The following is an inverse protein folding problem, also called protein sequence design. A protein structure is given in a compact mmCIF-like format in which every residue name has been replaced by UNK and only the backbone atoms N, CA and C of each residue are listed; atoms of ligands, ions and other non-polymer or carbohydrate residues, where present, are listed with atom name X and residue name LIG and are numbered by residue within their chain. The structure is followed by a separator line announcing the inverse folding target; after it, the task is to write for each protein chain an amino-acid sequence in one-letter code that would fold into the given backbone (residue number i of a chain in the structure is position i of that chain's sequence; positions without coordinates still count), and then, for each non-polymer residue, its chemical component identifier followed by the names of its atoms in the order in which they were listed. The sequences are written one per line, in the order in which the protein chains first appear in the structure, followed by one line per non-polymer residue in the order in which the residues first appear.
data_IF_754997361257
#
_entry.id   IF_754997361257
#
_cell.length_a   1.000
_cell.length_b   1.000
_cell.length_c   1.000
_cell.angle_alpha   90.00
_cell.angle_beta   90.00
_cell.angle_gamma   90.00
#
_symmetry.space_group_name_H-M   'P 1'
#
loop_
_entity.id
_entity.type
_entity.pdbx_description
1 polymer ?
#
# COMPACT_ATOMS: atom_id res chain seq x y z
N UNK A 1 0.97 33.28 -29.57
CA UNK A 1 2.12 32.61 -28.79
C UNK A 1 2.24 31.20 -29.90
N UNK A 2 3.30 31.06 -30.23
CA UNK A 2 4.25 29.91 -30.82
C UNK A 2 3.60 28.94 -30.40
N UNK A 3 3.38 27.51 -31.04
CA UNK A 3 3.25 26.17 -30.27
C UNK A 3 4.34 26.07 -29.76
N UNK A 4 3.56 24.96 -28.30
CA UNK A 4 4.89 24.66 -27.13
C UNK A 4 4.97 23.07 -28.13
N UNK A 5 5.68 22.69 -27.80
CA UNK A 5 6.02 21.28 -28.01
C UNK A 5 5.29 19.86 -27.17
N UNK A 6 5.49 20.45 -25.47
CA UNK A 6 5.28 20.20 -24.31
C UNK A 6 4.25 20.89 -23.74
N UNK A 7 3.94 20.25 -22.19
CA UNK A 7 3.00 21.28 -21.10
C UNK A 7 4.48 22.07 -21.22
N UNK A 8 3.81 23.66 -20.30
CA UNK A 8 4.59 24.47 -19.89
C UNK A 8 5.64 24.33 -18.81
N UNK A 9 5.37 23.81 -17.71
CA UNK A 9 6.28 23.26 -16.80
C UNK A 9 7.40 22.20 -16.58
N UNK A 10 7.25 21.56 -17.99
CA UNK A 10 7.96 20.87 -18.60
C UNK A 10 9.05 21.28 -20.11
N UNK A 11 9.03 22.59 -20.49
CA UNK A 11 9.79 23.09 -21.35
C UNK A 11 10.99 23.17 -20.95
N UNK A 12 11.35 23.55 -19.65
CA UNK A 12 12.58 23.94 -19.22
C UNK A 12 13.44 22.28 -19.32
N UNK A 13 13.01 20.93 -19.65
CA UNK A 13 13.53 19.93 -19.76
C UNK A 13 14.70 19.76 -20.86
N UNK A 14 15.75 19.70 -20.44
CA UNK A 14 16.98 19.45 -21.84
C UNK A 14 16.75 18.23 -22.39
N UNK A 15 15.70 17.65 -22.16
CA UNK A 15 15.21 16.21 -23.01
C UNK A 15 13.51 16.32 -23.35
N UNK A 16 13.52 15.17 -24.19
CA UNK A 16 12.07 15.11 -24.58
C UNK A 16 11.50 14.31 -23.06
N UNK A 17 10.20 14.83 -22.55
CA UNK A 17 9.44 14.38 -21.53
C UNK A 17 9.36 12.90 -21.75
N UNK A 18 9.21 12.10 -20.70
CA UNK A 18 8.68 10.32 -20.79
C UNK A 18 7.53 10.93 -20.80
N UNK A 19 6.49 9.47 -20.78
CA UNK A 19 4.99 9.17 -20.55
C UNK A 19 4.94 9.59 -19.09
N UNK A 20 5.83 9.29 -18.50
CA UNK A 20 6.25 9.23 -16.93
C UNK A 20 5.83 10.88 -16.33
N UNK A 21 6.82 11.58 -16.92
CA UNK A 21 6.96 13.33 -16.56
C UNK A 21 5.55 14.07 -17.06
N UNK A 22 5.14 13.37 -18.56
CA UNK A 22 3.67 13.84 -18.67
C UNK A 22 2.34 13.93 -17.92
N UNK A 23 2.41 12.41 -17.48
CA UNK A 23 1.48 12.07 -16.81
C UNK A 23 1.42 12.06 -15.21
N UNK A 24 2.13 12.78 -14.78
CA UNK A 24 2.48 12.59 -13.08
C UNK A 24 2.93 14.06 -13.05
N UNK A 25 3.40 14.66 -13.21
CA UNK A 25 4.16 16.44 -12.88
C UNK A 25 3.15 17.17 -12.88
N UNK A 26 3.65 17.99 -11.92
CA UNK A 26 2.16 19.13 -11.43
C UNK A 26 1.09 19.45 -11.44
N UNK A 27 0.60 17.80 -11.30
CA UNK A 27 -1.16 17.70 -11.56
C UNK A 27 -2.22 18.62 -9.95
N UNK A 28 -0.94 18.92 -8.71
CA UNK A 28 -1.77 19.18 -7.55
C UNK A 28 -1.99 20.93 -7.57
N UNK A 29 -3.03 21.43 -7.89
CA UNK A 29 -3.51 22.97 -7.97
C UNK A 29 -3.31 23.21 -6.62
N UNK A 30 -3.12 22.21 -5.76
CA UNK A 30 -3.80 23.28 -4.57
C UNK A 30 -2.06 23.81 -3.46
N UNK A 31 -1.66 23.12 -3.87
CA UNK A 31 0.13 23.24 -3.22
C UNK A 31 0.52 24.46 -3.37
N UNK A 32 0.61 24.85 -4.39
CA UNK A 32 1.13 26.32 -4.49
C UNK A 32 0.47 27.41 -4.29
N UNK A 33 -0.98 27.53 -4.48
CA UNK A 33 -2.00 28.65 -4.76
C UNK A 33 -2.88 28.60 -2.98
N UNK A 34 -2.93 27.57 -2.74
CA UNK A 34 -4.37 27.23 -1.87
C UNK A 34 -4.91 26.68 -2.31
N UNK A 35 -6.41 26.36 -1.71
CA UNK A 35 -7.69 25.83 -1.88
C UNK A 35 -8.93 27.12 -2.35
N UNK A 36 -9.34 27.52 -3.33
CA UNK A 36 -10.16 28.29 -3.83
C UNK A 36 -11.10 29.14 -2.87
N UNK A 37 -11.88 28.27 -1.85
CA UNK A 37 -12.86 28.48 -1.03
C UNK A 37 -12.34 27.99 0.17
N UNK A 38 -12.40 28.64 1.16
CA UNK A 38 -12.37 28.62 2.87
C UNK A 38 -13.30 27.06 3.27
N UNK A 39 -13.00 25.98 3.68
CA UNK A 39 -13.23 24.98 3.80
C UNK A 39 -12.41 23.84 5.01
N UNK A 40 -13.21 23.67 6.01
CA UNK A 40 -12.07 22.97 7.27
C UNK A 40 -11.03 21.78 6.75
N UNK A 41 -11.30 21.43 5.31
CA UNK A 41 -10.42 20.82 4.65
C UNK A 41 -8.80 21.78 4.36
N UNK A 42 -8.70 22.53 4.36
CA UNK A 42 -7.54 23.64 3.95
C UNK A 42 -7.14 24.08 5.21
N UNK A 43 -8.07 24.10 6.49
CA UNK A 43 -6.94 24.34 7.96
C UNK A 43 -6.36 22.77 7.88
N UNK A 44 -7.00 21.62 7.46
CA UNK A 44 -6.45 20.07 7.61
C UNK A 44 -4.75 20.35 6.95
N UNK A 45 -4.96 20.68 6.01
CA UNK A 45 -4.17 20.40 5.07
C UNK A 45 -2.88 21.67 5.08
N UNK A 46 -3.20 22.77 5.61
CA UNK A 46 -2.18 24.00 6.91
C UNK A 46 -2.24 23.32 7.30
N UNK A 47 -2.55 22.29 8.89
CA UNK A 47 -1.66 22.05 9.75
C UNK A 47 -1.21 20.41 9.69
N UNK A 48 -1.58 19.82 8.10
CA UNK A 48 -0.65 18.30 8.62
C UNK A 48 -0.28 18.46 7.23
N UNK A 49 -0.33 18.70 6.21
CA UNK A 49 0.64 18.89 4.97
C UNK A 49 1.49 20.10 4.87
N UNK A 50 0.97 21.51 4.62
CA UNK A 50 2.04 22.27 5.08
C UNK A 50 2.51 22.86 6.51
N UNK A 51 1.93 22.44 7.59
CA UNK A 51 2.77 22.71 8.78
C UNK A 51 3.76 21.46 8.91
N UNK A 52 4.26 20.52 8.35
CA UNK A 52 4.81 19.22 8.34
C UNK A 52 5.88 19.73 8.67
N UNK A 53 7.15 19.62 9.87
CA UNK A 53 8.44 19.53 9.90
C UNK A 53 9.17 18.85 9.19
N UNK A 54 8.67 17.92 8.16
CA UNK A 54 9.55 17.47 6.99
C UNK A 54 9.06 18.52 5.89
N UNK A 55 10.08 19.43 5.20
CA UNK A 55 10.27 20.39 4.41
C UNK A 55 11.15 19.93 3.54
N UNK A 56 10.64 20.43 1.94
CA UNK A 56 11.29 20.11 1.00
C UNK A 56 11.42 21.83 0.05
N UNK A 57 12.54 22.31 -0.54
CA UNK A 57 12.38 23.53 -1.47
C UNK A 57 11.12 23.41 -2.82
N UNK A 58 11.27 21.87 -3.19
CA UNK A 58 10.59 21.64 -4.24
C UNK A 58 10.07 20.40 -4.03
N UNK A 59 9.09 19.98 -3.96
CA UNK A 59 8.35 17.96 -4.33
C UNK A 59 8.55 17.92 -5.45
N UNK A 60 8.64 18.93 -6.98
CA UNK A 60 7.84 18.10 -7.80
C UNK A 60 9.16 17.26 -8.37
N UNK A 61 10.52 17.15 -7.66
CA UNK A 61 11.65 17.37 -8.18
C UNK A 61 11.70 15.54 -7.42
N UNK A 62 11.04 15.29 -6.71
CA UNK A 62 10.65 13.66 -6.36
C UNK A 62 10.33 13.05 -7.73
N UNK A 63 10.74 11.83 -8.03
CA UNK A 63 10.67 10.91 -9.22
C UNK A 63 10.84 9.76 -8.70
N UNK A 64 9.42 9.00 -8.98
CA UNK A 64 9.91 7.21 -9.23
C UNK A 64 10.54 6.76 -9.68
N UNK A 65 12.02 5.55 -9.36
CA UNK A 65 12.83 5.41 -9.69
C UNK A 65 12.69 4.07 -10.80
N UNK A 66 11.54 3.68 -11.05
CA UNK A 66 10.80 2.99 -11.91
C UNK A 66 9.64 3.63 -12.68
N UNK A 67 9.68 4.91 -12.81
CA UNK A 67 9.00 6.01 -13.44
C UNK A 67 7.13 4.72 -13.77
N UNK A 68 6.85 4.32 -12.54
CA UNK A 68 5.72 3.98 -12.63
C UNK A 68 4.64 4.65 -13.33
N UNK A 69 3.95 4.27 -14.78
CA UNK A 69 2.08 5.19 -14.71
C UNK A 69 1.34 4.06 -14.42
N UNK A 70 0.10 4.35 -14.44
CA UNK A 70 -1.08 3.31 -14.65
C UNK A 70 -0.67 2.38 -15.41
N UNK A 71 -0.40 2.67 -16.79
CA UNK A 71 -0.92 1.70 -17.77
C UNK A 71 0.79 0.64 -17.36
N UNK A 72 2.10 1.55 -16.85
CA UNK A 72 2.79 0.23 -16.63
C UNK A 72 2.79 -0.84 -15.26
N UNK A 73 1.74 -0.22 -14.46
CA UNK A 73 1.45 -0.68 -12.94
C UNK A 73 0.65 -2.11 -13.84
N UNK A 74 -0.34 -1.73 -13.83
CA UNK A 74 -1.32 -2.62 -14.69
C UNK A 74 -0.89 -3.89 -15.32
N UNK A 75 -0.14 -3.20 -15.90
CA UNK A 75 0.70 -4.56 -16.89
C UNK A 75 1.67 -5.28 -16.05
N UNK A 76 2.29 -4.89 -15.14
CA UNK A 76 3.09 -5.79 -14.27
C UNK A 76 2.25 -6.30 -13.70
N UNK A 77 1.41 -5.63 -13.28
CA UNK A 77 0.54 -6.74 -12.23
C UNK A 77 -0.20 -7.82 -12.71
N UNK A 78 -1.01 -7.62 -13.61
CA UNK A 78 -1.77 -8.59 -14.40
C UNK A 78 -0.38 -9.71 -14.77
N UNK A 79 0.52 -9.51 -14.91
CA UNK A 79 1.56 -10.79 -15.03
C UNK A 79 1.94 -11.12 -13.85
N UNK A 80 2.14 -10.63 -12.72
CA UNK A 80 1.75 -10.82 -11.56
C UNK A 80 0.95 -12.02 -10.54
N UNK A 81 -0.37 -11.51 -11.03
CA UNK A 81 -1.91 -11.62 -10.63
C UNK A 81 -1.99 -13.62 -11.61
N UNK A 82 -1.89 -13.02 -12.52
CA UNK A 82 -1.76 -14.74 -13.32
C UNK A 82 -0.79 -15.37 -13.07
N UNK A 83 0.66 -15.10 -12.87
CA UNK A 83 1.32 -16.38 -11.60
C UNK A 83 0.47 -16.98 -10.55
N UNK A 84 0.37 -15.84 -9.97
CA UNK A 84 -0.36 -16.54 -8.97
C UNK A 84 -1.64 -16.86 -8.68
N UNK A 85 -2.56 -16.94 -9.61
CA UNK A 85 -3.74 -17.20 -9.88
C UNK A 85 -3.38 -18.89 -10.48
N UNK A 86 -1.96 -19.12 -10.89
CA UNK A 86 -1.60 -20.50 -11.59
C UNK A 86 -1.36 -21.49 -10.33
N UNK A 87 -0.69 -20.38 -9.36
CA UNK A 87 -0.23 -21.32 -8.12
C UNK A 87 -1.33 -21.71 -7.10
N UNK A 88 -2.78 -20.68 -7.18
CA UNK A 88 -3.88 -21.28 -6.87
C UNK A 88 -4.58 -22.55 -7.46
N UNK A 89 -4.41 -22.38 -8.30
CA UNK A 89 -5.35 -23.24 -9.05
C UNK A 89 -4.82 -24.57 -9.00
N UNK A 90 -2.94 -24.33 -8.91
CA UNK A 90 -2.66 -25.91 -8.93
C UNK A 90 -3.15 -26.48 -7.32
N UNK A 91 -2.62 -25.63 -6.64
CA UNK A 91 -3.57 -26.09 -5.02
C UNK A 91 -4.91 -27.23 -5.10
N UNK A 92 -5.54 -26.22 -5.50
CA UNK A 92 -6.93 -27.19 -5.46
C UNK A 92 -6.73 -28.62 -6.52
N UNK A 93 -6.40 -28.23 -8.07
CA UNK A 93 -6.20 -29.51 -9.25
C UNK A 93 -5.65 -30.79 -7.76
N UNK A 94 -4.40 -30.17 -7.44
CA UNK A 94 -3.34 -31.17 -6.58
C UNK A 94 -4.20 -32.20 -5.23
N UNK A 95 -5.16 -31.10 -4.93
CA UNK A 95 -5.77 -31.12 -3.36
C UNK A 95 -4.83 -31.17 -2.14
N UNK A 96 -3.65 -30.04 -2.18
CA UNK A 96 -2.19 -29.89 -1.62
C UNK A 96 -2.92 -29.99 -0.05
N UNK A 97 -3.62 -29.09 0.33
CA UNK A 97 -4.15 -28.87 1.35
C UNK A 97 -4.62 -29.89 2.40
N UNK A 98 -5.48 -30.88 1.87
CA UNK A 98 -5.67 -32.13 2.30
C UNK A 98 -4.32 -32.87 2.56
N UNK A 99 -2.99 -32.19 2.51
CA UNK A 99 -2.12 -32.93 2.79
C UNK A 99 -1.60 -32.20 3.69
N UNK A 100 -1.71 -31.31 4.21
CA UNK A 100 -0.84 -30.30 5.51
C UNK A 100 -1.52 -31.21 6.57
N UNK A 101 -0.12 -31.23 7.20
CA UNK A 101 -0.56 -31.71 8.78
C UNK A 101 -1.53 -30.22 9.37
N UNK A 102 -1.95 -31.05 10.93
CA UNK A 102 -2.95 -30.42 11.60
C UNK A 102 -1.86 -29.55 12.75
N UNK A 103 -0.59 -29.68 12.04
CA UNK A 103 -0.18 -28.99 13.52
C UNK A 103 0.44 -27.69 12.28
N UNK A 104 0.70 -27.65 11.08
CA UNK A 104 0.53 -26.46 9.90
C UNK A 104 -0.52 -25.92 9.44
N UNK A 105 -1.52 -26.60 9.34
CA UNK A 105 -3.06 -25.44 9.60
C UNK A 105 -3.22 -24.74 11.06
N UNK A 106 -2.77 -25.31 11.83
CA UNK A 106 -3.22 -24.41 12.95
C UNK A 106 -2.29 -23.09 13.24
N UNK A 107 -0.56 -23.25 12.86
CA UNK A 107 0.10 -22.37 12.31
C UNK A 107 -0.25 -21.24 11.34
N UNK A 108 -0.77 -21.63 10.37
CA UNK A 108 -0.99 -21.18 9.12
C UNK A 108 -2.49 -20.41 9.84
N UNK A 109 -3.74 -20.91 9.89
CA UNK A 109 -4.90 -20.12 11.03
C UNK A 109 -4.24 -18.88 11.74
N UNK A 110 -3.93 -19.35 12.74
CA UNK A 110 -3.09 -18.43 13.57
C UNK A 110 -2.51 -17.02 12.91
N UNK A 111 -1.65 -17.03 12.15
CA UNK A 111 -1.57 -15.81 10.99
C UNK A 111 -2.21 -15.71 9.75
N UNK A 112 -2.38 -16.25 8.92
CA UNK A 112 -3.35 -15.78 7.59
C UNK A 112 -4.25 -14.76 7.76
N UNK A 113 -5.23 -15.93 8.64
CA UNK A 113 -6.57 -15.24 8.89
C UNK A 113 -6.61 -14.01 9.43
N UNK A 114 -5.81 -13.63 10.52
CA UNK A 114 -5.70 -12.31 11.27
C UNK A 114 -4.67 -11.33 10.25
N UNK A 115 -4.04 -12.12 9.45
CA UNK A 115 -3.29 -10.92 8.46
C UNK A 115 -3.58 -10.07 7.55
N UNK A 116 -5.23 -10.29 7.28
CA UNK A 116 -5.54 -9.05 6.56
C UNK A 116 -6.18 -7.88 7.18
N UNK A 117 -6.16 -7.63 8.36
CA UNK A 117 -6.42 -6.66 9.07
C UNK A 117 -5.14 -6.11 8.87
N UNK A 118 -4.34 -5.67 9.40
CA UNK A 118 -3.21 -5.02 9.52
C UNK A 118 -2.64 -4.77 8.14
N UNK A 119 -2.92 -5.43 7.24
CA UNK A 119 -2.24 -5.33 5.66
C UNK A 119 -3.79 -4.06 5.51
N UNK A 120 -4.80 -4.08 5.63
CA UNK A 120 -5.70 -3.33 5.46
C UNK A 120 -5.29 -2.03 5.84
N UNK A 121 -5.01 -1.64 7.38
CA UNK A 121 -4.59 -1.18 8.16
C UNK A 121 -3.21 -0.33 6.99
N UNK A 122 -2.35 -0.99 6.96
CA UNK A 122 -1.27 -0.65 5.58
C UNK A 122 -1.96 0.50 4.60
N UNK A 123 -2.83 -0.31 3.67
CA UNK A 123 -3.64 0.25 2.92
C UNK A 123 -3.89 1.54 2.70
N UNK A 124 -5.44 1.70 4.34
CA UNK A 124 -5.74 3.19 4.59
C UNK A 124 -4.62 3.91 4.87
N UNK A 125 -3.32 3.36 5.49
CA UNK A 125 -2.68 4.43 5.67
C UNK A 125 -1.54 5.01 4.49
N UNK A 126 -1.54 4.33 3.41
CA UNK A 126 -0.73 4.44 2.25
C UNK A 126 -1.61 5.74 2.19
N UNK A 127 -2.96 5.49 1.73
CA UNK A 127 -4.21 5.78 0.76
C UNK A 127 -4.21 7.18 1.61
N UNK A 128 -4.05 7.29 2.87
CA UNK A 128 -3.79 8.78 3.66
C UNK A 128 -2.58 9.43 3.19
N UNK A 129 -1.51 8.97 3.65
CA UNK A 129 -0.13 9.25 2.61
C UNK A 129 -0.95 10.18 1.18
N UNK A 130 -1.15 9.40 0.14
CA UNK A 130 -1.32 9.32 -0.87
C UNK A 130 -2.46 10.18 -1.02
N UNK A 131 -3.11 11.13 -0.02
CA UNK A 131 -4.16 11.75 0.17
C UNK A 131 -3.41 13.38 0.12
N UNK A 132 -2.59 13.43 1.10
CA UNK A 132 -2.12 14.16 1.79
C UNK A 132 -0.70 14.98 1.35
N UNK A 133 -0.11 14.14 0.50
CA UNK A 133 0.99 14.23 0.12
C UNK A 133 1.53 15.23 -1.29
N UNK A 134 2.50 16.50 -0.80
CA UNK A 134 2.43 17.44 -1.77
C UNK A 134 3.11 17.49 -3.14
N UNK A 135 2.97 16.77 -3.35
CA UNK A 135 3.68 16.34 -5.16
C UNK A 135 2.41 15.21 -5.83
N UNK A 136 2.01 15.69 -6.99
CA UNK A 136 1.66 13.95 -7.47
C UNK A 136 2.31 12.92 -7.72
N UNK A 137 3.58 13.49 -8.09
CA UNK A 137 4.54 11.92 -8.35
C UNK A 137 4.21 11.44 -6.86
N UNK A 138 4.52 11.60 -5.94
CA UNK A 138 4.49 11.32 -4.60
C UNK A 138 3.29 10.52 -4.26
N UNK A 139 2.50 11.71 -4.32
CA UNK A 139 0.59 10.93 -4.44
C UNK A 139 0.66 9.29 -5.33
N UNK A 140 0.80 9.52 -6.58
CA UNK A 140 0.70 8.30 -7.58
C UNK A 140 1.62 7.60 -6.78
N UNK A 141 2.68 7.36 -6.63
CA UNK A 141 3.36 6.68 -5.82
C UNK A 141 2.52 5.70 -4.54
N UNK A 142 2.26 6.72 -3.69
CA UNK A 142 1.53 6.41 -2.71
C UNK A 142 0.18 5.94 -3.00
N UNK A 143 -0.61 5.77 -3.92
CA UNK A 143 -1.94 5.23 -4.28
C UNK A 143 -1.59 3.88 -5.09
N UNK A 144 -0.28 3.51 -5.77
CA UNK A 144 -0.43 2.38 -6.18
C UNK A 144 0.22 1.57 -5.50
N UNK A 145 0.82 2.27 -4.06
CA UNK A 145 1.07 1.01 -2.71
C UNK A 145 -0.07 0.77 -2.25
N UNK A 146 -0.82 1.84 -2.18
CA UNK A 146 -2.50 1.44 -1.67
C UNK A 146 -2.71 0.04 -2.22
N UNK A 147 -3.19 0.36 -3.44
CA UNK A 147 -3.09 -0.69 -4.63
C UNK A 147 -2.45 -1.68 -4.37
N UNK A 148 -1.26 -1.66 -4.03
CA UNK A 148 -1.03 -3.39 -3.66
C UNK A 148 -1.13 -3.68 -2.33
N UNK A 149 -1.36 -2.62 -1.47
CA UNK A 149 -2.18 -3.74 0.03
C UNK A 149 -3.38 -4.05 -0.23
N UNK A 150 -4.21 -3.41 -1.01
CA UNK A 150 -5.52 -4.26 -0.97
C UNK A 150 -5.10 -5.52 -1.96
N UNK A 151 -4.70 -5.31 -2.54
CA UNK A 151 -4.26 -6.62 -3.64
C UNK A 151 -3.80 -8.23 -2.71
N UNK A 152 -3.18 -7.38 -1.83
CA UNK A 152 -2.21 -8.54 -0.09
C UNK A 152 -3.65 -9.15 -0.12
N UNK A 153 -4.71 -7.91 0.59
CA UNK A 153 -5.80 -8.18 1.53
C UNK A 153 -6.60 -9.39 0.68
N UNK A 154 -6.81 -9.31 -1.13
CA UNK A 154 -8.14 -10.24 -1.89
C UNK A 154 -7.12 -11.36 -1.94
N UNK A 155 -5.38 -11.59 -1.84
CA UNK A 155 -4.89 -13.02 -1.74
C UNK A 155 -5.04 -13.71 -0.75
N UNK A 156 -5.31 -12.79 0.38
CA UNK A 156 -5.27 -13.35 1.86
C UNK A 156 -6.54 -14.00 2.27
N UNK A 157 -7.23 -13.34 1.43
CA UNK A 157 -8.84 -13.78 1.66
C UNK A 157 -9.53 -14.85 0.89
N UNK A 158 -8.70 -15.15 -0.26
CA UNK A 158 -8.87 -16.22 -1.53
C UNK A 158 -7.83 -17.65 -0.57
N UNK A 159 -7.16 -17.28 -0.56
CA UNK A 159 -6.06 -18.57 0.48
C UNK A 159 -6.97 -19.09 1.35
N UNK A 160 -7.40 -18.12 1.99
CA UNK A 160 -8.32 -18.53 3.87
C UNK A 160 -9.82 -19.23 3.27
N UNK A 161 -10.88 -18.66 2.14
CA UNK A 161 -11.60 -19.55 1.39
C UNK A 161 -11.20 -20.74 1.00
N UNK A 162 -10.13 -20.83 0.38
CA UNK A 162 -9.63 -22.30 -0.28
C UNK A 162 -9.32 -23.10 1.23
N UNK A 163 -8.98 -22.86 1.75
CA UNK A 163 -8.10 -23.90 3.09
C UNK A 163 -9.90 -23.57 4.05
N UNK A 164 -10.78 -23.34 3.92
CA UNK A 164 -11.84 -23.41 4.50
C UNK A 164 -12.85 -24.39 3.85
N UNK A 165 -12.58 -25.16 2.88
CA UNK A 165 -13.15 -26.33 1.97
C UNK A 165 -12.70 -27.40 2.20
N UNK A 166 -11.74 -27.41 3.22
CA UNK A 166 -10.84 -29.04 3.85
C UNK A 166 -10.11 -28.78 5.07
N UNK A 167 -10.91 -27.17 5.60
CA UNK A 167 -10.33 -27.38 6.81
C UNK A 167 -11.39 -26.35 7.71
N UNK A 168 -12.61 -27.04 8.16
CA UNK A 168 -13.99 -26.27 8.53
C UNK A 168 -13.80 -25.52 9.70
N UNK A 169 -14.17 -24.04 9.50
CA UNK A 169 -13.94 -23.10 10.81
C UNK A 169 -12.34 -22.23 10.49
N UNK A 170 -11.71 -22.88 9.23
CA UNK A 170 -10.43 -21.83 9.14
C UNK A 170 -10.41 -20.30 9.16
N UNK A 171 -10.17 -19.41 10.01
CA UNK A 171 -10.19 -17.98 9.93
C UNK A 171 -11.72 -17.53 10.51
N UNK A 172 -12.29 -18.21 11.27
CA UNK A 172 -13.78 -17.83 12.52
C UNK A 172 -13.02 -16.93 12.77
N UNK A 173 -12.13 -17.36 14.04
CA UNK A 173 -11.64 -16.33 14.97
C UNK A 173 -11.00 -15.39 15.01
N UNK A 174 -10.94 -15.05 13.44
CA UNK A 174 -9.53 -14.55 13.25
C UNK A 174 -9.50 -12.70 13.38
N UNK A 175 -11.18 -12.27 13.98
CA UNK A 175 -11.15 -11.23 14.40
C UNK A 175 -11.10 -10.90 15.69
N UNK A 176 -11.73 -11.78 16.70
CA UNK A 176 -11.15 -11.69 17.84
C UNK A 176 -9.84 -12.06 18.22
N UNK A 177 -9.09 -12.83 17.35
CA UNK A 177 -7.24 -12.94 17.82
C UNK A 177 -6.59 -11.78 17.03
N UNK A 178 -7.05 -10.75 16.70
CA UNK A 178 -6.73 -9.17 16.58
C UNK A 178 -6.62 -8.73 17.07
N UNK A 179 -8.16 -8.95 17.84
CA UNK A 179 -8.45 -7.93 18.75
C UNK A 179 -8.09 -8.23 20.49
N UNK A 180 -7.93 -9.30 20.51
CA UNK A 180 -7.49 -10.04 21.93
C UNK A 180 -6.66 -10.75 22.15
N UNK A 181 -6.01 -11.21 20.92
CA UNK A 181 -4.87 -12.83 21.15
C UNK A 181 -3.85 -11.62 21.55
N UNK A 182 -2.55 -11.72 22.76
CA UNK A 182 -1.51 -10.71 23.38
C UNK A 182 -0.42 -10.87 21.95
N UNK A 183 -0.22 -12.13 20.49
CA UNK A 183 0.74 -11.93 19.82
C UNK A 183 0.55 -10.91 18.81
N UNK A 184 -1.05 -10.50 18.76
CA UNK A 184 -1.26 -9.74 17.89
C UNK A 184 -1.32 -8.06 18.52
N UNK A 185 -1.33 -7.83 19.38
CA UNK A 185 -1.42 -6.74 20.40
C UNK A 185 -0.07 -5.38 19.76
N UNK A 186 0.80 -5.96 19.83
CA UNK A 186 1.79 -5.30 19.44
C UNK A 186 1.50 -4.29 18.02
N UNK A 187 1.17 -5.13 17.16
CA UNK A 187 1.07 -4.70 16.02
C UNK A 187 0.26 -4.28 15.46
N UNK A 188 -0.82 -4.37 16.61
CA UNK A 188 -2.60 -3.72 16.12
C UNK A 188 -2.44 -2.34 16.83
N UNK A 189 -1.54 -1.90 17.89
CA UNK A 189 -0.77 -0.62 18.55
C UNK A 189 -0.11 0.32 17.50
N UNK A 190 0.31 -0.32 16.61
CA UNK A 190 1.38 0.11 16.31
C UNK A 190 0.53 0.61 14.69
N UNK A 191 -0.47 0.03 14.62
CA UNK A 191 -1.11 0.06 13.01
C UNK A 191 -2.37 1.29 13.64
N UNK A 192 -2.82 1.14 14.67
CA UNK A 192 -3.86 2.00 14.87
C UNK A 192 -2.93 3.21 15.10
N UNK A 193 -1.84 3.65 15.92
CA UNK A 193 -1.18 4.71 15.83
C UNK A 193 -0.43 5.26 14.34
N UNK A 194 -0.39 4.39 13.39
CA UNK A 194 -0.13 5.01 12.29
C UNK A 194 -1.16 5.46 11.74
N UNK A 195 -2.45 5.52 11.71
CA UNK A 195 -3.94 5.39 11.31
C UNK A 195 -4.34 7.06 11.70
N UNK A 196 -3.71 7.26 12.82
CA UNK A 196 -3.51 8.64 13.11
C UNK A 196 -2.88 9.92 13.57
N UNK A 197 -1.36 9.52 13.00
CA UNK A 197 -0.21 10.08 12.09
C UNK A 197 -1.11 10.81 11.57
N UNK A 198 -0.83 12.50 11.52
CA UNK A 198 -2.02 13.07 10.31
C UNK A 198 -0.92 13.93 9.51
N UNK A 199 0.41 14.07 10.17
CA UNK A 199 1.37 14.88 9.49
C UNK A 199 1.73 14.07 8.47
N UNK A 200 1.78 14.14 6.96
CA UNK A 200 1.79 14.11 5.98
C UNK A 200 3.68 13.14 5.93
N UNK A 201 4.23 13.94 6.77
CA UNK A 201 5.87 13.87 6.27
C UNK A 201 6.76 12.58 7.62
N UNK A 202 5.37 12.52 8.50
CA UNK A 202 5.44 11.59 10.03
C UNK A 202 5.10 10.50 9.28
N UNK A 203 3.93 10.79 8.74
CA UNK A 203 3.09 9.17 8.27
C UNK A 203 4.17 8.75 6.80
N UNK A 204 4.42 9.20 6.02
CA UNK A 204 5.06 8.57 5.02
C UNK A 204 6.55 8.28 5.75
N UNK A 205 6.78 8.41 6.40
CA UNK A 205 8.49 7.99 7.54
C UNK A 205 7.89 6.63 8.33
N UNK A 206 6.66 7.12 8.85
CA UNK A 206 6.60 5.70 9.88
C UNK A 206 5.82 4.63 8.93
N UNK A 207 4.97 4.72 7.94
CA UNK A 207 4.63 3.62 7.13
C UNK A 207 5.34 3.24 6.25
N UNK A 208 6.89 3.88 5.87
CA UNK A 208 7.61 3.17 4.69
C UNK A 208 9.05 2.91 4.96
N UNK A 209 9.14 3.51 6.14
CA UNK A 209 10.82 3.41 7.04
C UNK A 209 10.92 2.72 7.89
N UNK A 210 9.49 2.38 8.44
CA UNK A 210 9.75 1.87 10.24
C UNK A 210 8.44 0.49 10.00
N UNK A 211 7.27 1.02 9.70
CA UNK A 211 6.68 -0.57 9.85
C UNK A 211 6.52 -1.25 8.95
N UNK A 212 6.20 -0.61 7.76
CA UNK A 212 6.62 -1.51 6.16
C UNK A 212 7.57 -2.48 6.44
N UNK A 213 8.45 -1.79 6.46
CA UNK A 213 10.19 -2.82 6.41
C UNK A 213 10.27 -4.21 7.56
N UNK A 214 9.59 -3.67 8.51
CA UNK A 214 9.52 -4.30 9.52
C UNK A 214 8.18 -5.42 9.43
N UNK A 215 7.70 -4.87 8.78
CA UNK A 215 6.18 -5.70 8.43
C UNK A 215 6.19 -7.14 7.26
N UNK A 216 7.37 -6.85 6.61
CA UNK A 216 7.47 -7.53 5.30
C UNK A 216 8.54 -8.42 5.21
N UNK A 217 9.50 -8.10 6.78
CA UNK A 217 10.38 -8.95 6.57
C UNK A 217 9.88 -9.98 7.45
N UNK A 218 8.64 -9.61 8.70
CA UNK A 218 8.32 -10.97 9.52
C UNK A 218 7.48 -12.04 8.92
N UNK A 219 6.32 -11.26 7.74
CA UNK A 219 5.34 -12.00 7.08
C UNK A 219 5.43 -12.58 5.54
N UNK A 220 6.56 -11.66 5.06
CA UNK A 220 7.10 -12.21 3.58
C UNK A 220 8.27 -13.31 3.81
N UNK A 221 8.89 -12.93 4.90
CA UNK A 221 10.24 -13.37 4.63
C UNK A 221 10.04 -14.64 5.74
N UNK A 222 10.28 -14.46 6.92
CA UNK A 222 10.12 -15.35 8.35
C UNK A 222 8.93 -16.43 8.26
N UNK A 223 8.09 -15.85 8.03
CA UNK A 223 6.60 -16.55 8.01
C UNK A 223 6.82 -17.01 6.65
N UNK A 224 7.16 -16.94 5.84
CA UNK A 224 7.14 -17.40 4.39
C UNK A 224 8.33 -18.71 4.41
N UNK A 225 9.41 -18.82 5.31
CA UNK A 225 10.58 -19.75 5.61
C UNK A 225 9.92 -21.03 6.54
N UNK A 226 9.34 -20.08 7.87
CA UNK A 226 8.46 -21.12 8.20
C UNK A 226 7.06 -21.91 7.83
N UNK A 227 6.75 -21.41 6.97
CA UNK A 227 5.92 -22.17 5.85
C UNK A 227 6.41 -23.27 4.87
N UNK A 228 7.57 -23.03 4.34
CA UNK A 228 8.38 -23.75 3.54
C UNK A 228 8.54 -25.16 3.87
#
# INVERSE_FOLDING_TARGET
MKPQRTYWHLEPLKRKPSEYDVVTSNLLYYVGRGFEVQTPLADWYQRHQRGSPLRCRDWERFRDPRETTYSKYTDLQRKRETFVDGLLGSIEATGYDRRLSPACVRVVDRVLGPLRYPVHGLQMAASYVGSMAPSGRIVIASLLQAADEIRRVQRLAYRMRQLQETHEGFGAGSKAAWERDPAWQPLRKVVERLLVTFDWGEALVALNLAVKPAFDELFMVDFGRLAA
#
